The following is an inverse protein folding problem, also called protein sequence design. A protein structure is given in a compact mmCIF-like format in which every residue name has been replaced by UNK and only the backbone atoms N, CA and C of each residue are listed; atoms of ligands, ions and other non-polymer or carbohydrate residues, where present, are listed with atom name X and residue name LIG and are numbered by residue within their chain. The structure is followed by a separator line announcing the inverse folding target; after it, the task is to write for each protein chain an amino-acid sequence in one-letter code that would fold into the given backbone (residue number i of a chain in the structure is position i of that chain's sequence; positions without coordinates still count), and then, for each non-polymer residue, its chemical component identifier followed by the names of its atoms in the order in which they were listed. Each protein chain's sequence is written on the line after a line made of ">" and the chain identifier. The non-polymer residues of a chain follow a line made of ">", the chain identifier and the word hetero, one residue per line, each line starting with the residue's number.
data_IF_941401815417
#
_entry.id   IF_941401815417
#
_cell.length_a   1.000
_cell.length_b   1.000
_cell.length_c   1.000
_cell.angle_alpha   90.00
_cell.angle_beta   90.00
_cell.angle_gamma   90.00
#
_symmetry.space_group_name_H-M   'P 1'
#
loop_
_entity.id
_entity.type
_entity.pdbx_description
1 polymer ?
#
# COMPACT_ATOMS: atom_id res chain seq x y z
N UNK A 1 -11.75 13.43 7.57
CA UNK A 1 -10.62 13.94 8.68
C UNK A 1 -11.18 12.96 9.70
N UNK A 2 -12.93 13.60 10.61
CA UNK A 2 -13.84 13.09 11.55
C UNK A 2 -13.43 11.23 11.69
N UNK A 3 -13.59 10.82 10.54
CA UNK A 3 -14.22 9.07 10.47
C UNK A 3 -12.43 8.49 10.43
N UNK A 4 -11.41 9.02 10.42
CA UNK A 4 -10.52 8.66 10.74
C UNK A 4 -9.79 8.77 12.11
N UNK A 5 -10.30 9.96 12.50
CA UNK A 5 -10.19 10.34 14.04
C UNK A 5 -11.03 9.43 15.08
N UNK A 6 -12.25 9.19 14.93
CA UNK A 6 -13.04 8.01 15.67
C UNK A 6 -11.86 7.00 15.64
N UNK A 7 -11.69 6.05 14.05
CA UNK A 7 -11.05 4.95 14.15
C UNK A 7 -9.67 4.74 15.26
N UNK A 8 -9.41 6.02 15.00
CA UNK A 8 -7.66 6.69 16.28
C UNK A 8 -8.13 6.26 17.13
N UNK A 9 -9.30 6.63 18.02
CA UNK A 9 -9.95 6.77 19.50
C UNK A 9 -9.64 5.56 19.88
N UNK A 10 -10.41 4.60 18.78
CA UNK A 10 -10.87 2.70 19.06
C UNK A 10 -9.18 2.33 18.86
N UNK A 11 -8.69 2.60 18.57
CA UNK A 11 -7.08 2.17 18.29
C UNK A 11 -6.26 2.28 19.58
N UNK A 12 -6.45 3.88 20.18
CA UNK A 12 -6.08 4.16 21.48
C UNK A 12 -6.47 3.41 22.57
N UNK A 13 -7.90 2.85 22.26
CA UNK A 13 -8.28 1.93 23.64
C UNK A 13 -7.90 0.53 23.84
N UNK A 14 -6.91 0.19 22.16
CA UNK A 14 -6.63 -0.84 22.51
C UNK A 14 -4.85 -0.90 23.13
N UNK A 15 -4.42 0.48 23.01
CA UNK A 15 -2.74 0.50 23.07
C UNK A 15 -2.53 1.09 24.62
N UNK A 16 -3.24 0.98 25.35
CA UNK A 16 -3.22 1.58 26.67
C UNK A 16 -2.21 0.91 26.98
N UNK A 17 -2.10 -0.56 26.90
CA UNK A 17 -1.10 -1.30 28.40
C UNK A 17 0.11 -1.62 27.32
N UNK A 18 0.43 -0.92 26.35
CA UNK A 18 1.25 -1.01 25.52
C UNK A 18 2.66 0.20 25.60
N UNK A 19 4.16 -0.35 25.74
CA UNK A 19 4.59 0.47 25.94
C UNK A 19 4.60 1.52 24.81
N UNK A 20 5.36 2.60 24.64
CA UNK A 20 5.16 3.95 23.73
C UNK A 20 6.94 3.27 22.58
N UNK A 21 7.36 2.69 23.52
CA UNK A 21 8.82 1.97 22.39
C UNK A 21 8.50 0.65 21.38
N UNK A 22 7.30 0.35 21.94
CA UNK A 22 6.45 -0.85 21.21
C UNK A 22 6.08 -0.70 20.11
N UNK A 23 5.39 0.68 19.91
CA UNK A 23 4.50 1.30 19.15
C UNK A 23 4.89 1.91 17.88
N UNK A 24 5.24 1.72 16.61
CA UNK A 24 5.26 2.74 15.66
C UNK A 24 3.85 2.13 14.65
N UNK A 25 3.99 3.34 14.82
CA UNK A 25 2.57 4.47 13.73
C UNK A 25 2.96 4.52 12.65
N UNK A 26 2.31 4.59 11.51
CA UNK A 26 3.06 4.81 10.11
C UNK A 26 1.51 5.38 9.37
N UNK A 27 2.36 6.48 8.82
CA UNK A 27 1.06 7.02 7.17
C UNK A 27 1.66 7.16 5.95
N UNK A 28 0.74 6.55 5.37
CA UNK A 28 0.88 6.45 3.38
C UNK A 28 0.70 7.06 2.74
N UNK A 29 0.46 6.61 0.99
CA UNK A 29 0.06 7.74 0.43
C UNK A 29 -1.21 8.66 0.47
N UNK A 30 -2.12 8.70 1.36
CA UNK A 30 -3.00 9.16 1.25
C UNK A 30 -2.73 10.82 2.63
N UNK A 31 -2.10 10.10 3.06
CA UNK A 31 -1.49 11.42 3.86
C UNK A 31 -0.37 11.88 3.79
N UNK A 32 0.56 11.36 2.37
CA UNK A 32 1.43 12.20 1.71
C UNK A 32 1.38 13.08 0.98
N UNK A 33 0.17 12.99 0.59
CA UNK A 33 -0.82 13.89 -1.11
C UNK A 33 -1.59 14.49 -0.33
N UNK A 34 -2.28 14.55 0.96
CA UNK A 34 -3.14 15.09 1.37
C UNK A 34 -2.59 16.91 1.86
N UNK A 35 -3.32 18.01 1.10
CA UNK A 35 -2.79 19.48 1.68
C UNK A 35 -2.64 19.44 3.04
N UNK A 36 -3.77 18.76 3.53
CA UNK A 36 -4.28 19.10 5.28
C UNK A 36 -3.87 17.68 5.97
N UNK A 37 -2.83 17.43 5.67
CA UNK A 37 -1.88 16.48 6.37
C UNK A 37 -1.77 16.64 7.60
N UNK A 38 -1.22 17.52 8.11
CA UNK A 38 -0.32 18.32 9.14
C UNK A 38 -1.34 18.10 10.49
N UNK A 39 -2.80 18.91 9.79
CA UNK A 39 -3.99 18.70 11.01
C UNK A 39 -3.96 17.33 11.51
N UNK A 40 -5.01 16.63 10.20
CA UNK A 40 -4.97 15.13 10.88
C UNK A 40 -4.08 14.58 11.75
N UNK A 41 -2.72 14.70 11.65
CA UNK A 41 -1.39 14.39 11.81
C UNK A 41 -1.27 14.70 13.17
N UNK A 42 -1.42 16.20 13.49
CA UNK A 42 -1.68 16.89 15.06
C UNK A 42 -2.57 16.16 15.81
N UNK A 43 -3.75 16.20 15.43
CA UNK A 43 -4.70 15.37 16.01
C UNK A 43 -4.73 14.01 16.32
N UNK A 44 -4.40 13.41 15.40
CA UNK A 44 -3.73 11.82 15.58
C UNK A 44 -2.80 11.59 16.38
N UNK A 45 -2.02 12.43 16.73
CA UNK A 45 -0.81 11.86 17.69
C UNK A 45 -1.26 12.54 18.99
N UNK A 46 -2.37 13.03 19.31
CA UNK A 46 -2.91 13.32 20.31
C UNK A 46 -3.54 12.72 20.65
N UNK A 47 -4.41 12.11 19.89
CA UNK A 47 -5.41 10.36 20.62
C UNK A 47 -4.72 9.20 20.77
N UNK A 48 -3.52 9.00 19.88
CA UNK A 48 -2.93 7.73 20.11
C UNK A 48 -1.83 8.32 20.82
N UNK A 49 -1.54 9.31 21.23
CA UNK A 49 0.06 9.58 22.76
C UNK A 49 1.03 9.01 22.00
N UNK A 50 1.15 8.66 20.96
CA UNK A 50 2.52 8.25 19.83
C UNK A 50 2.80 9.22 18.58
N UNK A 51 3.76 9.46 17.96
CA UNK A 51 4.27 10.06 16.74
C UNK A 51 3.64 9.30 15.69
N UNK A 52 3.06 9.63 14.86
CA UNK A 52 2.62 9.28 13.62
C UNK A 52 3.84 9.77 12.40
N UNK A 53 4.04 9.10 11.86
CA UNK A 53 5.29 8.73 11.10
C UNK A 53 4.73 8.77 9.77
N UNK A 54 4.76 9.87 8.35
CA UNK A 54 5.03 9.66 7.47
C UNK A 54 6.46 9.14 6.61
N UNK A 55 5.65 8.14 6.03
CA UNK A 55 6.91 7.38 5.50
C UNK A 55 6.39 7.45 3.93
N UNK A 56 7.93 7.35 3.35
CA UNK A 56 8.12 7.28 1.88
C UNK A 56 7.22 6.07 1.18
N UNK A 57 7.02 6.88 -0.25
CA UNK A 57 6.39 5.47 -0.86
C UNK A 57 7.52 4.20 -0.95
N UNK A 58 9.26 4.83 -0.72
CA UNK A 58 9.81 3.68 -1.00
C UNK A 58 9.96 2.74 0.56
N UNK A 59 10.14 3.33 1.45
CA UNK A 59 9.94 2.98 2.91
C UNK A 59 8.60 2.13 3.19
N UNK A 60 7.36 2.10 2.74
CA UNK A 60 6.23 1.73 2.34
C UNK A 60 6.62 0.51 1.84
N UNK A 61 7.05 0.05 0.72
CA UNK A 61 7.36 -0.95 -0.19
C UNK A 61 8.69 -1.89 0.81
N UNK A 62 9.33 -1.42 1.15
CA UNK A 62 10.70 -1.86 1.95
C UNK A 62 9.94 -2.89 3.40
N UNK A 63 8.84 -2.23 3.80
CA UNK A 63 8.56 -2.42 4.87
C UNK A 63 7.12 -3.63 4.42
N UNK A 64 6.90 -3.34 3.15
CA UNK A 64 5.92 -4.73 2.97
C UNK A 64 6.07 -6.23 2.57
N UNK A 65 7.94 -5.85 1.68
CA UNK A 65 7.97 -6.76 1.43
C UNK A 65 9.36 -7.32 2.38
N UNK A 66 9.19 -6.87 3.56
CA UNK A 66 9.47 -7.43 4.98
C UNK A 66 8.68 -8.37 5.69
N UNK A 67 7.37 -7.89 5.52
CA UNK A 67 6.29 -8.59 6.21
C UNK A 67 6.37 -9.81 5.31
N UNK A 68 5.84 -9.36 4.13
CA UNK A 68 5.78 -10.88 3.07
C UNK A 68 7.29 -11.73 3.50
N UNK A 69 8.37 -11.17 3.30
CA UNK A 69 9.22 -12.08 3.54
C UNK A 69 9.25 -13.15 4.48
N UNK A 70 8.96 -12.30 5.91
CA UNK A 70 8.77 -13.11 7.20
C UNK A 70 7.95 -14.02 7.10
N UNK A 71 6.86 -14.29 6.20
CA UNK A 71 5.71 -14.40 6.87
C UNK A 71 4.92 -15.67 5.22
N UNK A 72 5.75 -15.87 4.23
CA UNK A 72 5.65 -16.45 3.25
C UNK A 72 6.45 -17.49 3.07
N UNK A 73 6.38 -18.63 3.00
CA UNK A 73 7.39 -19.71 2.19
C UNK A 73 7.35 -19.98 1.02
N UNK A 74 8.26 -20.63 0.33
CA UNK A 74 8.62 -21.23 -1.11
C UNK A 74 9.90 -20.40 -1.44
N UNK A 75 10.02 -20.04 -2.64
CA UNK A 75 11.35 -19.37 -3.50
C UNK A 75 11.49 -18.28 -2.78
N UNK A 76 12.70 -18.44 -2.61
CA UNK A 76 13.23 -16.75 -1.76
C UNK A 76 13.09 -15.47 -2.78
N UNK A 77 13.15 -15.95 -4.23
CA UNK A 77 13.37 -14.69 -5.24
C UNK A 77 11.91 -14.60 -5.82
N UNK A 78 11.60 -13.68 -5.36
CA UNK A 78 9.99 -12.80 -5.36
C UNK A 78 9.90 -11.32 -5.85
N UNK A 79 9.00 -11.30 -6.53
CA UNK A 79 7.87 -9.88 -6.74
C UNK A 79 6.54 -9.94 -5.95
N UNK A 80 6.64 -9.10 -4.95
CA UNK A 80 5.43 -8.78 -3.68
C UNK A 80 4.88 -7.34 -4.99
N UNK A 81 3.20 -7.39 -4.87
CA UNK A 81 2.87 -6.72 -5.39
C UNK A 81 1.71 -6.15 -4.32
N UNK A 82 1.65 -4.82 -4.03
CA UNK A 82 0.76 -4.37 -3.14
C UNK A 82 -0.48 -3.29 -3.15
N UNK A 83 -1.63 -3.81 -3.94
CA UNK A 83 -2.43 -2.43 -4.08
C UNK A 83 -3.20 -2.03 -3.30
N UNK A 84 -2.74 -0.60 -3.22
CA UNK A 84 -3.68 -0.17 -1.72
C UNK A 84 -4.49 0.79 -2.53
N UNK A 85 -5.05 1.67 -1.60
CA UNK A 85 -6.17 2.80 -2.50
C UNK A 85 -5.62 3.79 -2.72
N UNK A 86 -4.18 4.63 -3.16
CA UNK A 86 -3.47 5.62 -3.86
C UNK A 86 -2.46 5.17 -3.79
N UNK A 87 -1.38 4.22 -3.52
CA UNK A 87 -0.51 3.78 -4.48
C UNK A 87 -0.36 2.28 -4.48
N UNK A 88 0.10 1.78 -5.18
CA UNK A 88 0.64 0.72 -5.38
C UNK A 88 1.99 0.24 -5.05
N UNK A 89 2.66 -0.77 -4.47
CA UNK A 89 3.68 -1.00 -4.44
C UNK A 89 4.42 -2.23 -4.89
N UNK A 90 5.60 -2.01 -5.62
CA UNK A 90 6.18 -3.52 -6.89
C UNK A 90 7.38 -3.33 -6.08
N UNK A 91 7.76 -4.59 -5.48
CA UNK A 91 9.06 -4.91 -4.86
C UNK A 91 9.98 -6.24 -5.92
N UNK A 92 11.08 -6.09 -5.66
CA UNK A 92 11.81 -7.52 -6.10
C UNK A 92 12.20 -7.89 -4.91
N UNK A 93 13.12 -9.46 -4.52
CA UNK A 93 13.88 -9.08 -3.53
C UNK A 93 13.70 -10.74 -3.51
N UNK A 94 15.55 -11.07 -2.53
CA UNK A 94 15.85 -12.81 -2.52
C UNK A 94 15.86 -12.28 -1.18
N UNK A 95 15.40 -13.43 -0.10
CA UNK A 95 15.15 -13.46 0.81
C UNK A 95 14.20 -12.63 1.70
N UNK A 96 15.43 -11.99 2.48
CA UNK A 96 14.89 -10.42 3.33
C UNK A 96 15.38 -9.22 2.54
N UNK A 97 16.00 -9.30 1.78
CA UNK A 97 16.93 -8.58 0.77
C UNK A 97 15.77 -8.03 -0.40
N UNK A 98 16.05 -6.66 -0.57
CA UNK A 98 15.20 -6.03 -1.64
C UNK A 98 16.26 -6.13 -2.96
N UNK A 99 15.91 -5.81 -4.37
CA UNK A 99 16.83 -6.07 -5.13
C UNK A 99 16.18 -4.43 -6.29
N UNK A 100 14.76 -4.21 -6.24
CA UNK A 100 14.56 -3.10 -6.63
C UNK A 100 13.12 -2.75 -6.19
N UNK A 101 12.68 -1.71 -6.07
CA UNK A 101 11.85 -0.90 -4.84
C UNK A 101 11.10 0.25 -5.68
N UNK A 102 9.40 0.07 -5.60
CA UNK A 102 9.11 1.02 -6.54
C UNK A 102 7.66 1.33 -5.46
N UNK A 103 7.06 2.18 -5.41
CA UNK A 103 6.34 3.12 -5.16
C UNK A 103 5.10 3.60 -6.25
N UNK A 104 4.32 3.58 -6.95
CA UNK A 104 3.60 4.13 -7.60
C UNK A 104 2.51 4.60 -7.58
N UNK A 105 1.85 5.53 -8.22
CA UNK A 105 0.82 6.28 -7.98
C UNK A 105 -0.48 6.08 -8.49
N UNK A 106 -1.06 4.81 -8.03
CA UNK A 106 -2.06 4.50 -8.65
C UNK A 106 -2.33 3.21 -7.82
N UNK A 107 -3.68 3.12 -7.55
CA UNK A 107 -4.63 2.56 -6.25
C UNK A 107 -5.96 2.52 -6.87
N UNK A 108 -6.80 1.57 -6.19
CA UNK A 108 -8.19 1.56 -6.16
C UNK A 108 -9.00 2.40 -5.93
N UNK A 109 -8.86 3.33 -5.25
CA UNK A 109 -9.76 4.81 -4.86
C UNK A 109 -9.65 5.83 -5.62
N UNK A 110 -8.35 5.92 -5.87
CA UNK A 110 -8.05 6.52 -7.10
C UNK A 110 -8.04 6.51 -8.74
N UNK A 111 -8.42 5.35 -8.67
CA UNK A 111 -8.16 4.88 -10.35
C UNK A 111 -10.13 4.69 -10.09
N UNK A 112 -10.90 3.98 -9.30
CA UNK A 112 -12.18 4.45 -9.16
C UNK A 112 -12.69 5.34 -9.41
N UNK A 113 -12.14 6.81 -8.60
CA UNK A 113 -12.50 8.28 -8.72
C UNK A 113 -12.16 8.49 -10.21
N UNK A 114 -11.15 7.65 -11.10
CA UNK A 114 -10.52 8.83 -12.66
C UNK A 114 -11.45 8.18 -13.75
N UNK A 115 -11.41 6.67 -13.31
CA UNK A 115 -11.83 5.82 -14.86
C UNK A 115 -13.19 5.41 -14.12
N UNK A 116 -14.14 5.60 -13.00
CA UNK A 116 -15.80 4.90 -13.10
C UNK A 116 -16.26 5.84 -12.72
N UNK A 117 -15.86 7.31 -12.88
CA UNK A 117 -16.63 8.24 -12.02
C UNK A 117 -17.89 8.33 -12.17
N UNK A 118 -18.82 7.93 -13.61
CA UNK A 118 -19.79 7.28 -13.93
C UNK A 118 -20.60 6.29 -13.11
N UNK A 119 -19.90 5.65 -12.36
CA UNK A 119 -19.83 4.59 -11.91
C UNK A 119 -20.54 3.03 -12.52
N UNK A 120 -20.28 3.24 -14.31
CA UNK A 120 -19.83 2.32 -15.25
C UNK A 120 -19.13 1.63 -15.22
N UNK A 121 -19.95 0.21 -15.60
CA UNK A 121 -19.16 -0.80 -15.55
C UNK A 121 -18.32 -1.39 -16.61
N UNK A 122 -18.47 -0.49 -17.55
CA UNK A 122 -19.08 -0.85 -19.27
C UNK A 122 -16.99 -1.10 -19.82
N UNK A 123 -16.78 -2.04 -20.60
CA UNK A 123 -15.50 -2.11 -21.07
C UNK A 123 -14.37 -0.71 -21.27
N UNK A 124 -15.19 0.25 -22.09
CA UNK A 124 -14.48 1.75 -22.05
C UNK A 124 -13.92 2.09 -20.63
N UNK A 125 -14.55 1.86 -19.63
CA UNK A 125 -13.83 2.42 -18.25
C UNK A 125 -12.48 1.38 -18.22
N UNK A 126 -12.93 -0.53 -18.21
CA UNK A 126 -12.32 -1.12 -18.28
C UNK A 126 -10.66 -0.15 -18.75
N UNK A 127 -10.90 -0.73 -19.73
CA UNK A 127 -9.81 -0.13 -20.96
C UNK A 127 -9.02 0.70 -20.61
N UNK A 128 -9.33 1.69 -20.41
CA UNK A 128 -9.20 3.27 -19.82
C UNK A 128 -8.23 2.98 -18.34
N UNK A 129 -9.13 2.41 -17.49
CA UNK A 129 -8.24 2.16 -16.39
C UNK A 129 -6.56 1.40 -16.60
N UNK A 130 -6.76 0.28 -17.17
CA UNK A 130 -5.67 -0.72 -17.52
C UNK A 130 -4.66 -0.12 -18.74
N UNK A 131 -4.98 1.03 -19.58
CA UNK A 131 -4.35 1.38 -20.27
C UNK A 131 -3.05 2.77 -19.20
N UNK A 132 -4.20 3.15 -18.37
CA UNK A 132 -3.34 4.09 -17.31
C UNK A 132 -2.78 3.17 -16.75
N UNK A 133 -2.73 2.20 -16.17
CA UNK A 133 -2.25 1.38 -14.91
C UNK A 133 -0.74 0.96 -15.84
N UNK A 134 -1.00 0.60 -16.99
CA UNK A 134 0.29 -0.11 -17.78
C UNK A 134 1.32 1.06 -18.23
N UNK A 135 0.97 2.15 -18.59
CA UNK A 135 1.30 3.43 -18.82
C UNK A 135 1.91 3.54 -17.50
N UNK A 136 1.95 4.21 -16.19
CA UNK A 136 2.51 4.14 -14.89
C UNK A 136 3.44 3.36 -14.36
N UNK A 137 3.13 1.67 -14.78
CA UNK A 137 4.04 0.50 -14.78
C UNK A 137 5.19 0.70 -15.66
N UNK A 138 5.16 1.31 -16.64
CA UNK A 138 6.05 1.21 -17.84
C UNK A 138 7.67 1.30 -17.40
N UNK A 139 7.80 2.73 -16.92
CA UNK A 139 9.04 3.33 -17.04
C UNK A 139 9.54 2.15 -15.97
N UNK A 140 9.34 1.44 -15.17
CA UNK A 140 9.97 0.68 -14.14
C UNK A 140 9.64 -1.06 -14.50
N UNK A 141 9.22 -1.62 -15.42
CA UNK A 141 8.94 -2.65 -16.11
C UNK A 141 10.24 -3.35 -16.24
N UNK A 142 11.18 -2.39 -17.12
CA UNK A 142 12.50 -3.08 -17.30
C UNK A 142 13.23 -3.51 -15.89
N UNK A 143 13.52 -2.72 -15.08
CA UNK A 143 14.03 -3.52 -13.78
C UNK A 143 13.42 -4.00 -13.28
N UNK A 144 11.71 -4.30 -12.97
CA UNK A 144 11.65 -5.51 -12.75
C UNK A 144 12.15 -6.74 -13.15
N UNK A 145 11.79 -6.52 -14.50
CA UNK A 145 11.90 -7.86 -15.37
C UNK A 145 14.02 -8.35 -15.01
N UNK A 146 14.59 -6.90 -14.90
CA UNK A 146 16.12 -7.63 -14.99
C UNK A 146 16.53 -8.19 -13.77
N UNK A 147 15.98 -7.56 -12.42
CA UNK A 147 15.87 -8.70 -11.45
C UNK A 147 15.37 -9.89 -11.22
N UNK A 148 13.93 -9.95 -12.16
CA UNK A 148 13.24 -10.84 -11.78
C UNK A 148 12.93 -11.82 -10.74
N UNK A 149 12.05 -12.77 -10.90
CA UNK A 149 11.00 -13.37 -9.83
C UNK A 149 10.78 -15.00 -10.02
N UNK A 150 11.08 -15.73 -9.50
CA UNK A 150 10.44 -16.91 -9.08
C UNK A 150 9.00 -17.17 -8.64
N UNK A 151 8.64 -16.75 -8.05
CA UNK A 151 6.81 -16.15 -7.59
C UNK A 151 6.57 -14.85 -7.30
N UNK A 152 5.20 -14.84 -7.81
CA UNK A 152 4.82 -13.29 -7.40
C UNK A 152 4.18 -13.58 -6.33
N UNK A 153 3.55 -12.63 -5.22
CA UNK A 153 3.05 -12.55 -4.37
C UNK A 153 2.38 -11.07 -4.24
N UNK A 154 1.31 -11.48 -4.06
CA UNK A 154 0.24 -10.40 -3.89
C UNK A 154 -0.24 -9.92 -2.46
N UNK A 155 -0.37 -8.62 -1.48
CA UNK A 155 -0.75 -7.80 -0.59
C UNK A 155 -1.97 -7.24 -0.64
N UNK A 156 -2.50 -7.30 0.51
CA UNK A 156 -3.83 -6.21 0.53
C UNK A 156 -4.83 -6.43 -0.15
N UNK A 157 -5.98 -5.58 0.28
CA UNK A 157 -7.42 -6.01 -0.04
C UNK A 157 -8.04 -6.30 -1.40
N UNK A 158 -7.35 -5.61 -2.32
CA UNK A 158 -7.53 -6.28 -3.92
C UNK A 158 -7.09 -7.91 -4.15
N UNK A 159 -5.71 -8.36 -3.66
CA UNK A 159 -5.66 -9.68 -3.72
C UNK A 159 -6.20 -10.44 -2.85
N UNK A 160 -6.28 -9.79 -1.18
CA UNK A 160 -7.56 -10.98 -1.05
C UNK A 160 -9.08 -10.67 -1.24
N UNK A 161 -9.64 -10.24 -1.88
CA UNK A 161 -10.71 -10.25 -2.92
C UNK A 161 -11.11 -10.79 -3.69
N UNK A 162 -9.58 -11.81 -4.25
CA UNK A 162 -9.40 -12.38 -5.43
C UNK A 162 -9.65 -14.10 -4.83
N UNK A 163 -8.92 -14.06 -3.60
CA UNK A 163 -8.94 -15.38 -2.47
C UNK A 163 -10.13 -15.93 -2.28
N UNK A 164 -11.04 -14.87 -1.91
CA UNK A 164 -12.04 -15.00 -1.33
C UNK A 164 -13.38 -15.74 -2.52
N UNK A 165 -13.15 -15.17 -4.04
CA UNK A 165 -14.20 -16.08 -4.70
C UNK A 165 -13.69 -16.82 -4.73
N UNK A 166 -14.79 -18.00 -3.87
CA UNK A 166 -14.77 -18.96 -3.96
C UNK A 166 -15.44 -19.64 -5.29
N UNK A 167 -14.92 -20.60 -6.41
CA UNK A 167 -15.13 -20.85 -7.04
C UNK A 167 -16.35 -22.28 -7.13
#
# INVERSE_FOLDING_TARGET
>A
MERGWQCLRLFAERLQDIPPPQIRVVATATLRLAVNAGDFIAKAQEILGCPVQVISGEEEARLIYQGVAHTTGGADQRLVVDIGGASTELVTGTGAQTTSLFSLSMGCVTWLERYFADRNLGQENFDAAEKAAREVLRPVADELRYHGWKVCVGASGTVQALRHRKS
#
